data_IF_967939547968
#
_entry.id   IF_967939547968
#
_cell.length_a   1.000
_cell.length_b   1.000
_cell.length_c   1.000
_cell.angle_alpha   90.00
_cell.angle_beta   90.00
_cell.angle_gamma   90.00
#
_symmetry.space_group_name_H-M   'P 1'
#
loop_
_entity.id
_entity.type
_entity.pdbx_description
1 polymer ?
#
# COMPACT_ATOMS: atom_id res chain seq x y z
N UNK A 1 -23.19 -9.32 2.85
CA UNK A 1 -23.29 -10.43 2.37
C UNK A 1 -22.09 -11.63 3.26
N UNK A 2 -22.23 -12.82 3.11
CA UNK A 2 -20.98 -13.73 4.03
C UNK A 2 -20.07 -13.53 3.19
N UNK A 3 -19.20 -13.93 3.77
CA UNK A 3 -17.88 -14.10 2.90
C UNK A 3 -17.32 -15.72 3.04
N UNK A 4 -16.41 -16.23 2.05
CA UNK A 4 -15.88 -17.22 1.80
C UNK A 4 -14.13 -16.81 2.18
N UNK A 5 -14.22 -17.72 2.83
CA UNK A 5 -12.31 -18.33 2.71
C UNK A 5 -11.91 -19.32 3.30
N UNK A 6 -10.61 -19.76 2.97
CA UNK A 6 -9.90 -20.94 3.18
C UNK A 6 -9.56 -21.08 4.77
N UNK A 7 -8.88 -22.43 5.17
CA UNK A 7 -8.98 -22.31 6.46
C UNK A 7 -7.31 -21.82 6.51
N UNK A 8 -6.51 -22.11 5.46
CA UNK A 8 -5.12 -21.30 5.30
C UNK A 8 -5.22 -19.48 5.41
N UNK A 9 -6.53 -18.95 4.71
CA UNK A 9 -6.44 -17.50 4.98
C UNK A 9 -7.12 -17.20 6.32
N UNK A 10 -7.86 -18.08 6.98
CA UNK A 10 -8.64 -17.50 8.65
C UNK A 10 -7.11 -17.70 9.24
N UNK A 11 -6.53 -18.48 9.75
CA UNK A 11 -5.58 -18.66 10.56
C UNK A 11 -4.60 -17.51 10.30
N UNK A 12 -4.44 -17.26 9.03
CA UNK A 12 -3.82 -15.56 8.35
C UNK A 12 -4.35 -14.73 8.83
N UNK A 13 -5.84 -14.45 8.69
CA UNK A 13 -6.62 -13.53 9.17
C UNK A 13 -6.39 -13.53 10.80
N UNK A 14 -7.14 -14.38 11.56
CA UNK A 14 -6.42 -14.30 13.10
C UNK A 14 -5.59 -14.00 13.36
N UNK A 15 -4.34 -14.57 12.83
CA UNK A 15 -2.59 -14.24 13.24
C UNK A 15 -2.25 -12.76 12.84
N UNK A 16 -3.17 -11.88 11.83
CA UNK A 16 -2.66 -10.70 11.35
C UNK A 16 -2.89 -9.46 12.49
N UNK A 17 -1.82 -8.95 13.14
CA UNK A 17 -1.55 -7.78 13.87
C UNK A 17 -2.05 -6.35 13.94
N UNK A 18 -2.52 -6.27 12.39
CA UNK A 18 -3.16 -5.23 11.91
C UNK A 18 -4.83 -5.34 12.10
N UNK A 19 -4.92 -6.75 11.90
CA UNK A 19 -6.77 -6.62 12.62
C UNK A 19 -6.91 -7.47 14.20
N UNK A 20 -5.98 -8.10 14.38
CA UNK A 20 -5.58 -8.48 16.06
C UNK A 20 -4.74 -7.98 16.74
N UNK A 21 -4.50 -6.68 17.19
CA UNK A 21 -3.09 -5.84 17.65
C UNK A 21 -2.73 -7.34 18.99
N UNK A 22 -1.50 -7.27 18.99
CA UNK A 22 -0.97 -8.24 20.73
C UNK A 22 -1.17 -7.59 22.14
N UNK A 23 -1.56 -6.06 21.89
CA UNK A 23 -1.97 -5.40 23.04
C UNK A 23 -3.42 -5.88 23.51
N UNK A 24 -4.10 -6.49 22.73
CA UNK A 24 -5.56 -6.90 23.20
C UNK A 24 -6.71 -6.04 22.75
N UNK A 25 -5.90 -5.32 22.62
CA UNK A 25 -7.09 -3.77 22.13
C UNK A 25 -8.06 -3.83 21.01
N UNK A 26 -8.12 -5.05 20.45
CA UNK A 26 -8.77 -5.44 19.73
C UNK A 26 -9.45 -6.88 19.75
N UNK A 27 -10.87 -7.48 19.23
CA UNK A 27 -11.36 -8.64 20.11
C UNK A 27 -12.40 -8.87 19.23
N UNK A 28 -13.01 -10.07 18.53
CA UNK A 28 -14.38 -10.37 18.32
C UNK A 28 -15.76 -10.84 19.05
N UNK A 29 -16.59 -10.19 18.82
CA UNK A 29 -17.90 -10.24 19.80
C UNK A 29 -19.09 -10.63 18.75
N UNK A 30 -19.80 -11.58 19.65
CA UNK A 30 -20.89 -12.47 18.71
C UNK A 30 -20.55 -12.77 17.38
N UNK A 31 -19.51 -13.64 16.77
CA UNK A 31 -19.47 -13.83 15.48
C UNK A 31 -20.43 -14.97 15.36
N UNK A 32 -20.67 -15.02 14.27
CA UNK A 32 -21.47 -16.50 13.52
C UNK A 32 -21.16 -16.76 12.32
N UNK A 33 -20.34 -18.19 12.20
CA UNK A 33 -19.71 -18.54 10.90
C UNK A 33 -20.27 -19.73 10.71
N UNK A 34 -20.03 -20.37 9.56
CA UNK A 34 -20.21 -21.98 8.82
C UNK A 34 -19.02 -22.25 8.35
N UNK A 35 -18.80 -23.51 9.48
CA UNK A 35 -17.64 -24.03 9.19
C UNK A 35 -18.24 -26.03 8.71
N UNK A 36 -17.58 -26.16 7.81
CA UNK A 36 -17.79 -27.72 7.65
C UNK A 36 -19.74 -28.05 7.39
N UNK A 37 -20.33 -26.95 6.74
CA UNK A 37 -22.10 -26.79 6.62
C UNK A 37 -22.55 -26.76 8.39
N UNK A 38 -22.28 -26.38 8.88
CA UNK A 38 -22.50 -26.42 10.48
C UNK A 38 -22.16 -24.48 11.09
N UNK A 39 -23.12 -24.19 11.49
CA UNK A 39 -22.95 -22.22 12.32
C UNK A 39 -22.49 -23.01 13.53
N UNK A 40 -21.52 -22.05 13.82
CA UNK A 40 -20.67 -21.54 14.88
C UNK A 40 -20.58 -20.71 15.56
N UNK A 41 -20.68 -20.53 16.75
CA UNK A 41 -20.38 -19.08 17.87
C UNK A 41 -18.88 -19.09 17.81
N UNK A 42 -18.22 -20.34 18.31
CA UNK A 42 -16.78 -20.49 18.84
C UNK A 42 -15.99 -21.15 17.37
N UNK A 43 -14.85 -20.47 17.19
CA UNK A 43 -13.92 -21.61 16.41
C UNK A 43 -12.11 -21.38 16.56
N UNK A 44 -12.06 -22.39 17.47
CA UNK A 44 -10.47 -21.99 17.61
C UNK A 44 -9.23 -22.58 16.37
N UNK A 45 -8.07 -21.84 16.10
CA UNK A 45 -7.34 -21.67 14.98
C UNK A 45 -7.11 -23.69 14.69
N UNK A 46 -6.57 -24.10 16.41
CA UNK A 46 -6.59 -25.46 15.91
C UNK A 46 -7.50 -26.64 15.32
N UNK A 47 -8.65 -26.11 15.24
CA UNK A 47 -9.92 -26.99 14.77
C UNK A 47 -9.52 -26.64 13.17
N UNK A 48 -9.19 -26.07 12.53
CA UNK A 48 -9.23 -25.64 11.32
C UNK A 48 -8.06 -26.24 10.33
N UNK A 49 -8.11 -26.69 9.28
CA UNK A 49 -7.05 -27.30 8.38
C UNK A 49 -7.65 -26.19 7.27
N UNK A 50 -6.16 -26.13 6.78
CA UNK A 50 -5.54 -25.22 5.70
C UNK A 50 -6.61 -25.48 4.69
N UNK A 51 -7.05 -26.47 4.03
CA UNK A 51 -8.40 -26.71 2.89
C UNK A 51 -9.49 -26.45 3.39
N UNK A 52 -10.07 -26.45 4.37
CA UNK A 52 -11.49 -26.50 5.31
C UNK A 52 -12.23 -24.74 4.47
N UNK A 53 -13.37 -25.03 4.03
CA UNK A 53 -14.11 -23.62 3.65
C UNK A 53 -14.92 -23.16 5.37
N UNK A 54 -14.60 -21.77 5.51
CA UNK A 54 -14.81 -20.55 6.76
C UNK A 54 -15.98 -19.97 5.70
N UNK A 55 -17.16 -19.61 6.23
CA UNK A 55 -18.23 -18.92 5.66
C UNK A 55 -18.52 -17.75 6.91
N UNK A 56 -17.90 -16.66 6.73
CA UNK A 56 -18.11 -15.55 7.95
C UNK A 56 -19.61 -15.15 7.78
N UNK A 57 -21.05 -15.43 8.32
CA UNK A 57 -22.37 -14.57 8.12
C UNK A 57 -22.39 -13.08 9.08
N UNK A 58 -22.08 -13.35 10.13
CA UNK A 58 -21.95 -12.00 11.00
C UNK A 58 -20.94 -12.13 12.11
N UNK A 59 -20.74 -10.19 12.75
CA UNK A 59 -20.21 -10.48 14.31
C UNK A 59 -19.98 -9.49 14.37
N UNK A 60 -19.25 -9.15 15.68
CA UNK A 60 -19.00 -7.86 16.01
C UNK A 60 -17.30 -7.74 16.16
N UNK A 61 -16.58 -6.73 16.01
CA UNK A 61 -15.55 -5.69 16.64
C UNK A 61 -15.73 -5.26 17.83
N UNK A 62 -14.77 -5.44 18.66
CA UNK A 62 -14.89 -4.28 19.57
C UNK A 62 -13.07 -3.37 19.48
N UNK A 63 -13.39 -2.44 19.22
CA UNK A 63 -12.09 -1.40 19.34
C UNK A 63 -12.30 -0.49 19.72
N UNK A 64 -10.70 0.39 20.03
CA UNK A 64 -11.10 1.63 20.77
C UNK A 64 -11.14 2.82 19.90
N UNK A 65 -12.47 3.18 20.40
CA UNK A 65 -12.70 4.59 19.57
C UNK A 65 -12.28 5.98 19.92
N UNK A 66 -11.94 6.76 18.81
CA UNK A 66 -11.16 7.87 18.86
C UNK A 66 -11.83 8.77 19.68
N UNK A 67 -11.26 9.11 21.15
CA UNK A 67 -12.10 10.01 22.09
C UNK A 67 -12.80 9.38 22.68
N UNK A 68 -13.40 8.27 22.68
CA UNK A 68 -14.55 7.30 24.02
C UNK A 68 -13.67 6.65 24.93
N UNK A 69 -14.66 6.57 25.69
CA UNK A 69 -13.60 5.24 26.81
C UNK A 69 -14.18 4.09 26.15
N UNK A 70 -15.82 4.06 25.36
CA UNK A 70 -16.49 2.56 25.23
C UNK A 70 -15.62 2.58 24.23
N UNK A 71 -15.66 1.16 23.73
CA UNK A 71 -14.94 0.44 22.33
C UNK A 71 -16.34 0.48 21.50
N UNK A 72 -15.86 1.15 20.42
CA UNK A 72 -16.85 1.25 19.43
C UNK A 72 -17.10 -0.30 18.98
N UNK A 73 -18.49 -0.29 18.17
CA UNK A 73 -18.83 -1.92 17.45
C UNK A 73 -18.38 -1.60 16.07
N UNK A 74 -17.55 -2.54 15.55
CA UNK A 74 -17.37 -2.91 13.95
C UNK A 74 -17.81 -3.79 13.31
N UNK A 75 -18.38 -4.19 12.12
CA UNK A 75 -18.38 -4.96 11.45
C UNK A 75 -17.60 -6.06 11.02
N UNK A 76 -17.36 -7.49 11.44
CA UNK A 76 -16.54 -8.24 11.54
C UNK A 76 -16.57 -8.88 10.20
N UNK A 77 -17.34 -8.32 9.34
CA UNK A 77 -17.45 -9.11 7.89
C UNK A 77 -16.42 -8.11 7.29
N UNK A 78 -16.77 -6.63 7.42
CA UNK A 78 -15.86 -5.57 6.92
C UNK A 78 -14.45 -6.16 6.92
N UNK A 79 -13.78 -5.89 8.37
CA UNK A 79 -12.39 -6.56 8.52
C UNK A 79 -12.14 -7.96 7.79
N UNK A 80 -13.05 -8.63 7.77
CA UNK A 80 -12.70 -10.07 7.16
C UNK A 80 -12.65 -9.56 5.48
N UNK A 81 -13.63 -8.83 5.10
CA UNK A 81 -13.43 -7.95 3.81
C UNK A 81 -12.17 -7.57 3.44
N UNK A 82 -12.01 -6.68 3.87
CA UNK A 82 -10.82 -6.20 3.91
C UNK A 82 -9.91 -6.92 3.95
N UNK A 83 -9.17 -7.72 4.84
CA UNK A 83 -8.30 -8.80 4.79
C UNK A 83 -8.08 -9.58 3.39
N UNK A 84 -9.03 -10.34 3.14
CA UNK A 84 -9.45 -11.00 1.83
C UNK A 84 -8.92 -10.22 0.66
N UNK A 85 -9.51 -8.82 0.46
CA UNK A 85 -9.30 -7.62 -0.37
C UNK A 85 -7.58 -7.66 -0.35
N UNK A 86 -6.84 -7.32 0.67
CA UNK A 86 -5.60 -7.34 0.54
C UNK A 86 -4.78 -8.41 0.24
N UNK A 87 -4.93 -9.34 0.64
CA UNK A 87 -4.43 -10.78 0.47
C UNK A 87 -4.24 -11.13 -0.70
N UNK A 88 -5.70 -10.77 -1.23
CA UNK A 88 -6.13 -11.48 -3.11
C UNK A 88 -5.27 -10.30 -4.06
N UNK A 89 -5.25 -8.92 -3.21
CA UNK A 89 -4.96 -7.57 -4.03
C UNK A 89 -2.88 -7.79 -4.33
N UNK A 90 -2.61 -7.26 -5.23
CA UNK A 90 -1.47 -7.53 -5.66
C UNK A 90 -1.34 -5.78 -6.09
N UNK A 91 -0.57 -4.59 -5.42
CA UNK A 91 -0.11 -3.73 -5.66
C UNK A 91 1.21 -3.48 -6.03
N UNK A 92 1.73 -3.04 -7.54
CA UNK A 92 3.31 -3.37 -8.53
C UNK A 92 3.71 -1.84 -8.66
N UNK A 93 4.68 -1.43 -8.28
CA UNK A 93 5.26 -0.04 -9.10
C UNK A 93 5.64 -0.75 -10.51
N UNK A 94 5.62 0.17 -11.59
CA UNK A 94 5.11 -0.07 -12.77
C UNK A 94 6.26 1.00 -13.71
N UNK A 95 7.34 1.47 -14.10
CA UNK A 95 7.64 2.56 -15.14
C UNK A 95 7.13 2.26 -16.58
N UNK A 96 6.56 3.18 -17.25
CA UNK A 96 6.03 3.51 -18.35
C UNK A 96 7.04 4.12 -19.10
N UNK A 97 7.32 4.03 -20.16
CA UNK A 97 7.89 5.47 -21.19
C UNK A 97 6.78 6.21 -21.19
N UNK A 98 7.76 7.55 -21.21
CA UNK A 98 6.46 8.62 -21.11
C UNK A 98 5.50 8.74 -22.53
N UNK A 99 6.08 8.61 -23.85
CA UNK A 99 5.36 8.59 -24.51
C UNK A 99 4.30 7.37 -25.09
N UNK A 100 4.30 6.62 -23.86
CA UNK A 100 3.59 5.51 -23.84
C UNK A 100 2.14 5.41 -22.94
N UNK A 101 2.39 6.86 -21.87
CA UNK A 101 1.64 6.39 -20.78
C UNK A 101 -0.11 6.77 -21.16
N UNK A 102 -0.75 7.64 -21.54
CA UNK A 102 -1.94 7.33 -22.12
C UNK A 102 -2.63 6.06 -22.60
N UNK A 103 -1.80 5.65 -23.77
CA UNK A 103 -1.79 4.25 -24.56
C UNK A 103 -2.02 3.17 -23.04
N UNK A 104 -1.03 3.08 -22.22
CA UNK A 104 -1.16 2.51 -21.13
C UNK A 104 -2.25 2.29 -19.84
N UNK A 105 -2.70 3.46 -19.72
CA UNK A 105 -3.89 4.00 -18.69
C UNK A 105 -5.04 3.25 -19.57
N UNK A 106 -5.43 3.63 -21.20
CA UNK A 106 -6.63 3.10 -21.77
C UNK A 106 -6.26 1.81 -21.78
N UNK A 107 -5.23 1.22 -22.05
CA UNK A 107 -5.36 -0.73 -22.03
C UNK A 107 -5.51 -1.02 -21.05
N UNK A 108 -5.37 -0.86 -19.77
CA UNK A 108 -5.02 -0.78 -18.28
C UNK A 108 -6.79 -0.82 -17.96
N UNK A 109 -7.42 0.05 -18.60
CA UNK A 109 -8.29 -0.09 -18.00
C UNK A 109 -9.58 -0.66 -18.81
N UNK A 110 -9.43 -0.84 -20.06
CA UNK A 110 -10.18 -2.46 -21.02
C UNK A 110 -9.90 -3.53 -20.52
N UNK A 111 -8.30 -3.38 -19.53
CA UNK A 111 -8.29 -4.65 -19.54
C UNK A 111 -8.72 -5.02 -17.67
N UNK A 112 -9.87 -3.83 -17.17
CA UNK A 112 -10.01 -3.69 -15.97
C UNK A 112 -8.95 -4.01 -14.60
N UNK A 113 -7.68 -3.49 -14.89
CA UNK A 113 -6.32 -3.02 -14.04
C UNK A 113 -7.23 -1.98 -13.29
N UNK A 114 -6.32 -1.66 -11.95
CA UNK A 114 -6.56 -0.11 -11.29
C UNK A 114 -5.46 0.10 -11.38
N UNK A 115 -5.09 0.97 -12.39
CA UNK A 115 -4.08 1.93 -12.34
C UNK A 115 -3.95 3.31 -12.15
N UNK A 116 -2.97 3.79 -11.37
CA UNK A 116 -2.70 5.06 -10.86
C UNK A 116 -1.18 5.80 -11.14
N UNK A 117 -1.58 6.54 -12.12
CA UNK A 117 -0.07 7.31 -12.10
C UNK A 117 0.11 8.45 -11.05
N UNK A 118 0.50 8.99 -10.01
CA UNK A 118 0.56 9.61 -8.74
C UNK A 118 1.27 10.87 -9.33
N UNK A 119 2.36 11.02 -10.22
CA UNK A 119 2.71 12.44 -10.85
C UNK A 119 2.07 12.68 -11.94
N UNK A 120 1.49 14.29 -11.96
CA UNK A 120 1.48 14.89 -13.10
C UNK A 120 2.06 16.37 -13.68
N UNK A 121 2.76 16.26 -14.24
CA UNK A 121 3.33 17.07 -14.62
C UNK A 121 2.61 18.60 -14.76
N UNK A 122 2.83 19.28 -13.82
CA UNK A 122 2.10 20.53 -13.49
C UNK A 122 2.23 21.93 -14.61
N UNK A 123 1.14 22.21 -15.27
CA UNK A 123 0.78 23.50 -16.02
C UNK A 123 0.62 24.37 -15.50
N UNK A 124 1.05 24.77 -14.28
CA UNK A 124 1.31 26.19 -14.13
C UNK A 124 2.44 26.40 -12.50
N UNK A 125 1.86 27.72 -11.40
CA UNK A 125 2.83 28.17 -11.15
C UNK A 125 3.22 26.96 -10.26
N UNK A 126 4.47 26.74 -9.19
CA UNK A 126 5.17 26.00 -8.58
C UNK A 126 4.12 25.12 -7.61
N UNK A 127 4.19 23.70 -7.35
CA UNK A 127 3.32 22.72 -7.04
C UNK A 127 3.75 22.80 -5.58
N UNK A 128 3.01 23.28 -4.43
CA UNK A 128 3.24 23.57 -3.36
C UNK A 128 3.32 22.23 -2.61
N UNK A 129 2.97 21.28 -2.95
CA UNK A 129 2.71 19.56 -3.02
C UNK A 129 3.16 19.05 -4.21
N UNK A 130 3.73 17.66 -3.81
CA UNK A 130 4.15 16.57 -4.70
C UNK A 130 3.58 15.15 -4.88
N UNK A 131 3.36 14.70 -5.23
CA UNK A 131 2.22 13.04 -5.24
C UNK A 131 3.35 12.29 -6.00
N UNK A 132 3.25 11.27 -5.82
CA UNK A 132 4.74 10.38 -6.74
C UNK A 132 4.83 9.27 -6.57
N UNK A 133 5.22 8.21 -7.19
CA UNK A 133 5.18 6.56 -6.07
C UNK A 133 6.06 6.18 -5.45
N UNK A 134 6.41 5.27 -4.44
CA UNK A 134 7.16 5.11 -3.45
C UNK A 134 8.67 4.97 -4.40
N UNK A 135 8.57 4.02 -5.39
CA UNK A 135 9.01 3.44 -5.93
C UNK A 135 10.28 5.08 -6.31
N UNK A 136 9.70 6.16 -7.11
CA UNK A 136 10.11 7.36 -7.54
C UNK A 136 10.69 7.74 -6.26
N UNK A 137 9.98 8.21 -4.99
CA UNK A 137 10.81 8.72 -4.15
C UNK A 137 11.78 7.69 -3.24
N UNK A 138 11.94 6.63 -3.42
CA UNK A 138 13.15 5.87 -3.07
C UNK A 138 14.26 6.04 -4.16
N UNK A 139 14.25 5.93 -4.81
CA UNK A 139 14.69 5.99 -6.48
C UNK A 139 15.55 7.72 -6.20
N UNK A 140 14.85 8.57 -5.82
CA UNK A 140 14.69 10.31 -5.16
C UNK A 140 16.15 10.27 -4.22
N UNK A 141 15.68 9.63 -3.10
CA UNK A 141 16.49 9.18 -1.76
C UNK A 141 17.87 8.78 -2.41
N UNK A 142 18.38 8.03 -3.29
CA UNK A 142 19.12 6.92 -3.82
C UNK A 142 19.99 8.11 -4.56
N UNK A 143 19.62 8.91 -5.21
CA UNK A 143 20.79 10.38 -6.01
C UNK A 143 22.15 10.01 -5.51
N UNK A 144 22.76 10.67 -5.80
CA UNK A 144 24.27 10.36 -5.76
C UNK A 144 24.43 12.18 -6.60
N UNK A 145 25.53 12.61 -6.01
CA UNK A 145 25.83 13.98 -6.92
C UNK A 145 26.45 13.50 -8.29
N UNK A 146 26.15 14.46 -8.94
CA UNK A 146 25.86 16.14 -9.13
C UNK A 146 24.00 16.38 -9.27
N UNK A 147 23.16 15.11 -9.15
CA UNK A 147 21.50 15.13 -9.07
C UNK A 147 21.44 15.45 -7.66
N UNK A 148 22.39 15.01 -6.64
CA UNK A 148 22.19 15.61 -5.31
C UNK A 148 22.99 16.81 -5.15
N UNK A 149 23.34 17.73 -4.09
CA UNK A 149 24.28 18.32 -3.55
C UNK A 149 25.31 17.94 -2.79
N UNK A 150 26.67 17.53 -2.96
CA UNK A 150 27.66 16.56 -2.13
C UNK A 150 27.52 17.62 -0.94
N UNK A 151 27.38 16.52 0.42
CA UNK A 151 27.00 16.55 1.57
C UNK A 151 25.31 16.99 1.83
N UNK A 152 24.25 17.19 0.96
CA UNK A 152 23.21 17.87 1.35
C UNK A 152 22.04 16.67 1.99
N UNK A 153 21.48 17.32 2.61
CA UNK A 153 20.61 16.09 3.68
C UNK A 153 18.82 17.30 3.89
N UNK A 154 18.32 15.94 3.58
CA UNK A 154 16.56 16.42 3.72
C UNK A 154 16.34 16.91 5.25
N UNK A 155 16.14 18.04 5.40
CA UNK A 155 15.22 18.92 6.71
C UNK A 155 13.59 19.09 6.80
N UNK A 156 13.33 19.06 7.85
CA UNK A 156 12.07 19.41 7.77
C UNK A 156 10.72 18.87 6.66
N UNK A 157 11.13 17.47 6.16
CA UNK A 157 10.33 16.84 4.95
C UNK A 157 8.84 16.41 6.12
N UNK A 158 8.16 17.09 5.39
CA UNK A 158 6.39 16.66 6.18
C UNK A 158 5.54 15.77 4.75
N UNK A 159 5.23 15.44 4.76
CA UNK A 159 4.39 14.44 4.10
C UNK A 159 3.30 12.98 4.43
N UNK A 160 2.86 12.59 3.61
CA UNK A 160 1.97 11.46 4.13
C UNK A 160 2.46 10.05 3.34
N UNK A 161 1.85 9.30 3.61
CA UNK A 161 2.53 7.84 3.08
C UNK A 161 0.73 7.27 2.63
N UNK A 162 0.21 7.09 1.55
CA UNK A 162 -1.17 6.29 1.51
C UNK A 162 -1.27 5.02 2.48
N UNK A 163 -2.16 4.59 3.40
CA UNK A 163 -2.40 4.10 4.38
C UNK A 163 -1.49 3.65 5.56
N UNK A 164 -1.04 5.14 5.55
CA UNK A 164 -0.15 5.10 6.80
C UNK A 164 -0.57 6.37 7.73
N UNK A 165 -0.63 6.40 9.04
CA UNK A 165 -1.05 7.22 9.58
C UNK A 165 0.47 8.37 10.04
N UNK A 166 1.82 8.47 9.97
CA UNK A 166 2.34 9.10 9.96
C UNK A 166 2.30 10.65 9.35
N UNK A 167 2.97 11.44 9.47
CA UNK A 167 3.28 12.86 9.29
C UNK A 167 4.78 12.68 8.77
N UNK A 168 5.54 11.38 8.51
CA UNK A 168 6.43 11.61 8.24
C UNK A 168 7.59 10.97 7.58
N UNK A 169 7.59 11.05 6.32
CA UNK A 169 7.82 10.24 5.02
C UNK A 169 9.75 9.80 4.86
N UNK A 170 9.55 8.58 5.83
CA UNK A 170 10.84 7.69 5.73
C UNK A 170 10.52 6.61 5.13
N UNK A 171 12.33 6.42 4.52
CA UNK A 171 12.77 5.41 3.72
C UNK A 171 12.05 4.28 4.32
N UNK A 172 12.39 3.87 5.28
CA UNK A 172 11.71 2.66 6.09
C UNK A 172 9.89 2.43 6.63
N UNK A 173 9.36 3.75 5.59
CA UNK A 173 7.94 3.59 6.06
C UNK A 173 7.23 3.10 4.78
N UNK A 174 8.10 3.46 3.40
CA UNK A 174 7.60 3.76 1.93
C UNK A 174 8.07 2.15 1.43
N UNK A 175 6.54 1.50 0.53
CA UNK A 175 6.73 0.56 -0.20
C UNK A 175 7.03 1.09 -1.10
N UNK A 176 7.21 0.89 -2.49
CA UNK A 176 7.32 0.94 -3.83
C UNK A 176 6.59 1.40 -4.33
N UNK A 177 5.24 0.73 -4.40
CA UNK A 177 3.95 0.50 -4.73
C UNK A 177 3.10 1.40 -3.90
N UNK A 178 3.49 2.00 -3.56
CA UNK A 178 2.50 3.23 -1.88
C UNK A 178 2.84 4.42 -2.62
N UNK A 179 1.32 5.37 -2.49
CA UNK A 179 1.20 6.84 -3.51
C UNK A 179 2.32 7.58 -1.88
N UNK A 180 3.19 8.28 -2.36
CA UNK A 180 4.08 9.52 -1.24
C UNK A 180 3.33 10.54 -1.34
N UNK A 181 3.17 11.45 -0.69
CA UNK A 181 2.46 13.09 -0.82
C UNK A 181 3.67 13.66 0.50
N UNK A 182 4.92 14.36 -0.58
CA UNK A 182 5.44 14.95 0.01
C UNK A 182 4.64 16.70 0.31
N UNK A 183 4.51 17.24 1.14
CA UNK A 183 3.89 18.62 1.50
C UNK A 183 4.97 20.16 1.76
N UNK A 184 6.33 19.72 2.17
CA UNK A 184 7.47 20.70 2.60
C UNK A 184 8.11 19.89 2.71
N UNK A 185 9.57 20.58 3.20
CA UNK A 185 11.11 20.09 3.33
C UNK A 185 12.14 21.27 2.10
N UNK A 186 13.79 21.08 3.03
CA UNK A 186 14.51 21.74 2.57
C UNK A 186 15.58 20.80 2.62
N UNK A 187 16.25 20.77 0.95
CA UNK A 187 17.53 20.48 0.91
C UNK A 187 18.27 21.19 1.60
N UNK A 188 19.53 20.37 2.66
CA UNK A 188 20.69 22.06 3.85
C UNK A 188 21.97 21.41 2.98
N UNK A 189 22.88 22.60 2.50
CA UNK A 189 23.90 22.30 2.15
C UNK A 189 24.76 22.67 2.99
N UNK A 190 25.58 22.21 3.37
CA UNK A 190 26.49 23.33 4.92
C UNK A 190 27.17 24.44 4.20
N UNK A 191 27.12 25.90 4.57
CA UNK A 191 27.58 27.13 3.77
C UNK A 191 26.68 26.87 2.46
N UNK A 192 25.68 26.99 2.19
CA UNK A 192 25.44 27.10 0.88
C UNK A 192 23.50 27.79 1.14
N UNK A 193 22.68 28.12 0.28
CA UNK A 193 21.49 28.62 0.34
C UNK A 193 20.52 27.21 0.05
N UNK A 194 19.66 27.05 0.63
CA UNK A 194 18.42 26.19 1.00
C UNK A 194 17.82 26.05 -0.40
N UNK A 195 17.61 24.53 -0.20
CA UNK A 195 16.84 24.14 -2.05
C UNK A 195 15.63 23.89 -1.28
N UNK A 196 14.25 24.18 -2.02
CA UNK A 196 12.64 23.64 -1.70
C UNK A 196 12.72 22.19 -2.37
N UNK A 197 12.30 21.03 -1.27
CA UNK A 197 12.63 20.01 -1.62
C UNK A 197 11.71 19.71 -3.08
N UNK A 198 10.17 20.45 -2.62
CA UNK A 198 9.11 20.07 -3.55
C UNK A 198 9.83 20.33 -5.21
N UNK A 199 10.23 21.66 -5.39
CA UNK A 199 11.03 22.63 -6.20
C UNK A 199 11.53 21.46 -6.97
N UNK A 200 12.19 20.58 -6.69
CA UNK A 200 14.13 20.16 -6.72
C UNK A 200 13.47 19.03 -7.31
N UNK A 201 12.49 17.92 -6.36
CA UNK A 201 12.11 16.43 -6.81
C UNK A 201 10.96 16.77 -8.22
N UNK A 202 10.28 17.73 -8.01
CA UNK A 202 9.32 18.50 -9.30
C UNK A 202 10.01 18.49 -10.57
N UNK A 203 11.22 19.15 -10.40
CA UNK A 203 12.20 19.23 -11.47
C UNK A 203 12.76 17.78 -11.95
N UNK A 204 13.44 16.92 -10.93
CA UNK A 204 13.43 15.62 -11.33
C UNK A 204 12.75 14.80 -11.74
N UNK A 205 11.40 15.01 -11.39
CA UNK A 205 10.47 14.16 -12.18
C UNK A 205 10.28 14.47 -13.34
N UNK A 206 10.05 15.85 -13.73
CA UNK A 206 9.87 16.49 -15.04
C UNK A 206 10.88 16.14 -16.00
N UNK A 207 12.09 15.90 -15.78
CA UNK A 207 13.59 15.43 -16.47
C UNK A 207 13.46 13.86 -17.04
N UNK A 208 12.61 13.33 -16.18
CA UNK A 208 12.53 11.32 -16.47
C UNK A 208 11.47 11.60 -17.29
N UNK A 209 12.44 10.15 -18.42
CA UNK A 209 11.47 10.02 -19.81
C UNK A 209 10.26 8.58 -19.17
N UNK A 210 10.73 8.21 -18.29
CA UNK A 210 9.26 7.23 -17.62
C UNK A 210 8.69 7.94 -16.52
N UNK A 211 7.34 7.58 -16.60
CA UNK A 211 6.46 7.73 -15.01
C UNK A 211 5.70 6.23 -14.54
N UNK A 212 5.76 6.51 -13.49
CA UNK A 212 6.11 5.31 -12.42
C UNK A 212 4.43 5.15 -12.07
N UNK A 213 4.00 4.33 -12.29
CA UNK A 213 2.13 3.83 -12.18
C UNK A 213 2.37 2.61 -11.30
N UNK A 214 1.49 2.84 -10.37
CA UNK A 214 1.11 2.12 -9.53
C UNK A 214 -0.64 1.37 -9.81
N UNK A 215 -0.49 0.26 -9.86
CA UNK A 215 -0.97 -1.15 -10.62
C UNK A 215 -1.56 -2.11 -9.85
N UNK A 216 -2.78 -2.08 -9.05
CA UNK A 216 -3.67 -3.29 -8.34
C UNK A 216 -4.59 -3.84 -9.09
N UNK A 217 -4.50 -5.42 -9.08
CA UNK A 217 -4.90 -6.25 -9.36
C UNK A 217 -5.18 -7.50 -8.44
N UNK A 218 -6.07 -8.20 -8.86
CA UNK A 218 -6.90 -9.45 -7.92
C UNK A 218 -5.45 -10.58 -8.52
N UNK A 219 -4.84 -11.17 -7.41
CA UNK A 219 -3.83 -12.27 -7.81
C UNK A 219 -4.34 -13.37 -8.90
N UNK A 220 -5.26 -13.51 -9.18
CA UNK A 220 -6.06 -14.54 -10.74
C UNK A 220 -5.91 -13.68 -11.85
N UNK A 221 -5.69 -12.54 -11.79
CA UNK A 221 -5.23 -11.79 -12.88
C UNK A 221 -3.34 -11.39 -13.24
N UNK A 222 -3.00 -12.00 -12.73
CA UNK A 222 -1.52 -12.27 -12.74
C UNK A 222 -1.34 -12.00 -14.59
N UNK A 223 -2.01 -13.24 -15.25
CA UNK A 223 -1.49 -13.36 -16.72
C UNK A 223 -2.27 -11.89 -17.77
N UNK A 224 -3.47 -11.24 -16.88
CA UNK A 224 -3.84 -10.07 -17.32
C UNK A 224 -2.66 -8.75 -17.39
N UNK A 225 -2.55 -8.54 -16.30
CA UNK A 225 -1.15 -7.67 -15.73
C UNK A 225 0.04 -7.75 -17.10
N UNK A 226 0.35 -9.51 -16.74
CA UNK A 226 1.94 -9.53 -17.50
C UNK A 226 2.01 -9.42 -19.06
N UNK A 227 0.50 -9.29 -19.90
CA UNK A 227 0.27 -9.31 -20.76
C UNK A 227 0.20 -7.37 -21.17
N UNK A 228 -0.32 -7.25 -19.48
CA UNK A 228 -0.24 -5.39 -20.12
C UNK A 228 0.66 -4.98 -19.84
N UNK A 229 1.51 -5.15 -18.93
CA UNK A 229 2.98 -4.44 -19.25
C UNK A 229 3.70 -4.48 -20.36
N UNK A 230 4.01 -5.89 -21.18
CA UNK A 230 4.38 -5.97 -22.67
C UNK A 230 3.61 -4.92 -23.29
N UNK A 231 2.56 -5.13 -23.28
CA UNK A 231 1.72 -4.11 -24.11
C UNK A 231 2.41 -2.67 -24.31
N UNK A 232 2.35 -2.25 -22.67
CA UNK A 232 2.43 -1.15 -22.34
C UNK A 232 3.89 -0.59 -22.75
N UNK A 233 4.82 -1.73 -22.87
CA UNK A 233 6.48 -1.55 -22.99
C UNK A 233 6.91 -1.41 -21.70
N UNK A 234 6.17 -1.36 -20.51
CA UNK A 234 6.23 -0.88 -19.11
C UNK A 234 7.68 -2.11 -18.28
N UNK A 235 8.06 -1.59 -17.69
CA UNK A 235 8.85 -2.10 -16.57
C UNK A 235 8.50 -2.56 -15.14
N UNK A 236 8.32 -3.36 -14.96
CA UNK A 236 8.57 -3.44 -13.16
C UNK A 236 9.52 -3.38 -11.87
N UNK A 237 9.52 -2.07 -11.30
CA UNK A 237 10.02 -1.40 -10.82
C UNK A 237 10.94 -2.37 -9.67
N UNK A 238 9.78 -3.46 -8.82
CA UNK A 238 10.21 -4.12 -7.94
C UNK A 238 9.07 -5.54 -7.53
N UNK A 239 8.99 -6.49 -7.48
CA UNK A 239 7.51 -7.32 -7.55
C UNK A 239 7.52 -7.23 -6.19
N UNK A 240 5.52 -7.84 -5.76
CA UNK A 240 4.81 -6.76 -4.54
C UNK A 240 5.42 -7.29 -3.23
N UNK A 241 5.19 -7.04 -2.51
CA UNK A 241 5.59 -7.55 -1.24
C UNK A 241 5.54 -8.93 -0.95
N UNK A 242 6.16 -9.78 -0.97
CA UNK A 242 5.57 -10.87 -0.17
C UNK A 242 5.23 -10.84 0.93
N UNK A 243 3.95 -10.71 1.18
CA UNK A 243 3.42 -10.29 2.73
C UNK A 243 4.03 -10.70 3.77
N UNK A 244 4.87 -9.50 4.22
CA UNK A 244 5.37 -9.98 5.69
C UNK A 244 4.97 -10.77 6.69
N UNK A 245 5.61 -12.04 6.47
CA UNK A 245 5.16 -13.02 7.41
C UNK A 245 6.02 -12.33 8.70
N UNK A 246 5.37 -12.09 9.33
CA UNK A 246 5.85 -11.23 11.05
C UNK A 246 6.95 -12.61 11.32
N UNK A 247 8.27 -11.78 11.31
CA UNK A 247 9.18 -12.57 11.46
C UNK A 247 9.07 -12.94 13.07
N UNK A 248 9.11 -14.00 13.66
CA UNK A 248 9.00 -14.54 14.88
C UNK A 248 10.31 -13.74 15.52
N UNK A 249 10.15 -13.17 16.89
CA UNK A 249 11.32 -12.84 17.48
C UNK A 249 11.88 -14.33 17.36
N UNK A 250 13.21 -13.51 17.13
CA UNK A 250 14.84 -14.33 17.69
C UNK A 250 14.70 -14.98 19.41
N UNK A 251 14.29 -15.94 19.27
CA UNK A 251 15.22 -16.22 20.83
C UNK A 251 16.17 -16.19 21.48
#
# INVERSE_FOLDING_TARGET
>A
MALKMTGADWKAFMADARYWPEDGSRWVDEWLLRFRGVEVEDLGEDQVEDADEIVVLSGWVRAPEEGCQIPGHYDFLDYARDFMKRRNTISAAVSIPLANVGAAVDAAKARGLKLEVPFESAVGPRARKLKLAGADWLEYLALEPPEWPEGGYIEDCEGKIDGIASSDVSVAAVAPSQVVLVESGAIVVEGAEEIDLVSHLQAWMDGRPVRTAIVSYKRDRQPIFDAWISEAKASLRIAPEQALSPQAPAV
#
